data_IF_722023704037
#
_entry.id   IF_722023704037
#
_cell.length_a   1.000
_cell.length_b   1.000
_cell.length_c   1.000
_cell.angle_alpha   90.00
_cell.angle_beta   90.00
_cell.angle_gamma   90.00
#
_symmetry.space_group_name_H-M   'P 1'
#
loop_
_entity.id
_entity.type
_entity.pdbx_description
1 polymer ?
#
# COMPACT_ATOMS: atom_id res chain seq x y z
N UNK A 1 3.07 -14.80 5.98
CA UNK A 1 4.20 -13.49 7.05
C UNK A 1 3.80 -11.93 6.73
N UNK A 2 3.24 -11.21 6.96
CA UNK A 2 2.82 -9.77 7.14
C UNK A 2 3.87 -8.95 6.52
N UNK A 3 4.04 -8.13 5.78
CA UNK A 3 5.23 -8.21 5.24
C UNK A 3 5.24 -6.40 6.07
N UNK A 4 6.18 -5.97 6.20
CA UNK A 4 6.98 -4.77 7.25
C UNK A 4 6.96 -3.98 6.08
N UNK A 5 5.52 -3.21 6.07
CA UNK A 5 5.50 -1.46 5.63
C UNK A 5 5.90 -0.62 6.24
N UNK A 6 6.99 0.17 5.94
CA UNK A 6 7.18 1.21 6.63
C UNK A 6 6.27 2.36 7.02
N UNK A 7 6.23 3.11 8.31
CA UNK A 7 5.25 3.63 8.29
C UNK A 7 4.80 4.68 7.24
N UNK A 8 5.90 5.58 7.12
CA UNK A 8 6.12 6.55 6.14
C UNK A 8 6.61 6.09 4.92
N UNK A 9 6.74 5.62 4.09
CA UNK A 9 7.06 5.11 2.58
C UNK A 9 6.87 6.51 1.65
N UNK A 10 8.38 6.57 1.07
CA UNK A 10 9.28 8.22 0.46
C UNK A 10 7.99 7.85 -0.95
N UNK A 11 7.46 6.32 -1.13
CA UNK A 11 6.38 6.45 -2.69
C UNK A 11 5.50 5.39 -2.60
N UNK A 12 4.26 5.68 -1.83
CA UNK A 12 3.36 5.29 -1.40
C UNK A 12 2.30 4.58 -2.90
N UNK A 13 2.67 5.05 -3.85
CA UNK A 13 1.93 4.40 -4.87
C UNK A 13 2.51 3.56 -5.75
N UNK A 14 4.15 3.19 -5.61
CA UNK A 14 4.13 1.88 -6.21
C UNK A 14 4.54 0.47 -5.42
N UNK A 15 3.75 0.72 -4.54
CA UNK A 15 3.17 -0.77 -3.53
C UNK A 15 1.48 -1.17 -2.97
N UNK A 16 1.47 -2.13 -3.56
CA UNK A 16 -0.14 -2.35 -3.62
C UNK A 16 -0.21 -2.40 -1.60
N UNK A 17 -0.83 -1.99 -1.01
CA UNK A 17 -0.98 -2.05 0.48
C UNK A 17 -2.11 -3.05 1.32
N UNK A 18 -2.51 -3.76 0.17
CA UNK A 18 -3.54 -4.91 0.68
C UNK A 18 -2.84 -6.20 0.99
N UNK A 19 -1.89 -6.39 0.51
CA UNK A 19 -1.44 -7.82 0.38
C UNK A 19 0.25 -7.89 0.90
N UNK A 20 0.06 -9.37 1.66
CA UNK A 20 1.34 -9.85 2.21
C UNK A 20 2.84 -9.87 0.98
N UNK A 21 2.20 -9.81 -0.31
CA UNK A 21 3.51 -10.21 -1.03
C UNK A 21 3.18 -9.00 -2.33
N UNK A 22 4.30 -9.26 -2.49
CA UNK A 22 5.25 -7.68 -3.48
C UNK A 22 4.28 -8.23 -4.63
N UNK A 23 3.66 -7.33 -5.09
CA UNK A 23 2.98 -7.66 -6.52
C UNK A 23 3.61 -7.35 -7.73
N UNK A 24 3.83 -8.36 -8.31
CA UNK A 24 4.90 -7.43 -9.92
C UNK A 24 3.76 -6.18 -10.27
N UNK A 25 4.79 -4.98 -11.04
CA UNK A 25 4.44 -3.92 -11.63
C UNK A 25 3.47 -4.11 -12.75
N UNK A 26 3.28 -5.31 -13.26
CA UNK A 26 2.39 -5.49 -14.41
C UNK A 26 0.86 -6.91 -13.55
N UNK A 27 1.52 -7.08 -12.41
CA UNK A 27 0.53 -8.29 -12.45
C UNK A 27 0.37 -7.66 -10.64
N UNK A 28 -0.86 -7.52 -10.55
CA UNK A 28 -1.42 -6.94 -8.97
C UNK A 28 -2.20 -8.64 -8.61
N UNK A 29 -1.50 -9.43 -8.25
CA UNK A 29 -1.82 -10.45 -7.56
C UNK A 29 -2.58 -11.10 -6.57
N UNK A 30 -2.70 -9.63 -5.53
CA UNK A 30 -4.04 -9.79 -4.26
C UNK A 30 -5.46 -8.52 -5.06
N UNK A 31 -5.63 -7.71 -6.30
CA UNK A 31 -6.34 -6.98 -6.63
C UNK A 31 -7.25 -8.06 -6.95
N UNK A 32 -7.43 -9.35 -6.90
CA UNK A 32 -8.85 -10.07 -8.05
C UNK A 32 -9.40 -10.00 -9.44
N UNK A 33 -7.43 -8.62 -9.90
CA UNK A 33 -7.93 -8.47 -11.05
C UNK A 33 -8.37 -6.82 -10.97
N UNK A 34 -8.51 -6.17 -9.88
CA UNK A 34 -9.02 -5.17 -9.86
C UNK A 34 -7.71 -4.20 -8.92
N UNK A 35 -7.77 -2.44 -9.63
CA UNK A 35 -6.83 -1.75 -9.16
C UNK A 35 -6.11 -1.81 -7.48
N UNK A 36 -4.45 -0.95 -7.70
CA UNK A 36 -3.64 -0.86 -6.27
C UNK A 36 -4.75 -0.46 -5.35
N UNK A 37 -4.71 -1.55 -4.23
CA UNK A 37 -4.76 -0.84 -3.05
C UNK A 37 -3.91 0.48 -2.57
N UNK A 38 -4.64 1.51 -2.45
CA UNK A 38 -3.45 2.91 -1.99
C UNK A 38 -3.35 2.84 -1.02
N UNK A 39 -1.74 3.52 -0.37
CA UNK A 39 -1.90 3.80 1.25
C UNK A 39 -2.76 4.81 1.55
N UNK A 40 -3.42 4.54 3.15
CA UNK A 40 -3.82 5.60 3.71
C UNK A 40 -3.71 6.84 3.67
N UNK A 41 -1.96 7.00 3.52
CA UNK A 41 -0.67 8.43 3.28
C UNK A 41 -1.53 9.17 1.69
N UNK A 42 -2.24 8.66 0.85
CA UNK A 42 -2.24 9.15 -0.37
C UNK A 42 -3.49 9.74 -0.40
N UNK A 43 -4.37 9.05 0.39
CA UNK A 43 -5.84 9.39 0.74
C UNK A 43 -5.83 10.57 2.22
N UNK A 44 -5.37 10.51 2.85
CA UNK A 44 -5.13 11.29 3.81
C UNK A 44 -4.27 12.05 4.62
N UNK A 45 -3.08 12.07 3.45
CA UNK A 45 -1.84 12.89 3.53
C UNK A 45 -0.64 12.39 4.71
N UNK A 46 0.82 12.34 4.76
CA UNK A 46 1.34 11.89 6.11
C UNK A 46 1.37 11.98 7.58
N UNK A 47 -0.33 12.51 8.06
CA UNK A 47 -0.45 12.49 9.28
C UNK A 47 -1.35 11.28 9.23
N UNK A 48 -1.73 10.70 8.36
CA UNK A 48 -2.74 9.19 8.59
C UNK A 48 -2.92 8.60 9.46
N UNK A 49 -1.90 8.15 10.75
CA UNK A 49 -1.79 7.72 11.49
C UNK A 49 -1.69 8.37 12.75
N UNK A 50 -1.81 9.76 12.94
CA UNK A 50 -1.87 10.49 13.99
C UNK A 50 -3.34 10.59 14.17
N UNK A 51 -3.90 9.88 14.09
CA UNK A 51 -5.34 9.77 14.93
C UNK A 51 -5.33 9.74 16.53
N UNK A 52 -5.97 10.19 17.13
CA UNK A 52 -6.14 10.19 18.68
C UNK A 52 -6.51 9.24 18.87
#
# INVERSE_FOLDING_TARGET
MAKKFPHNPSHPERICWGCDLYCPAKSLACGNGSERTQHPAELFGEDWDEQP
#
